data_IF_727640841790
#
_entry.id   IF_727640841790
#
_cell.length_a   1.000
_cell.length_b   1.000
_cell.length_c   1.000
_cell.angle_alpha   90.00
_cell.angle_beta   90.00
_cell.angle_gamma   90.00
#
_symmetry.space_group_name_H-M   'P 1'
#
loop_
_entity.id
_entity.type
_entity.pdbx_description
1 polymer ?
#
# COMPACT_ATOMS: atom_id res chain seq x y z
N UNK A 1 -13.12 1.63 -5.18
CA UNK A 1 -12.58 2.36 -4.45
C UNK A 1 -12.50 3.66 -4.81
N UNK A 2 -12.24 4.08 -5.81
CA UNK A 2 -12.05 5.96 -6.28
C UNK A 2 -14.00 6.34 -6.04
N UNK A 3 -14.45 5.68 -6.10
CA UNK A 3 -15.84 6.11 -5.91
C UNK A 3 -16.19 5.92 -4.41
N UNK A 4 -16.26 6.88 -3.75
CA UNK A 4 -16.85 6.75 -2.13
C UNK A 4 -18.07 6.14 -2.40
N UNK A 5 -19.41 6.60 -2.88
CA UNK A 5 -20.21 5.84 -2.69
C UNK A 5 -20.43 4.47 -2.66
N UNK A 6 -19.68 3.98 -3.58
CA UNK A 6 -19.43 2.12 -3.44
C UNK A 6 -18.50 1.57 -2.46
N UNK A 7 -17.35 2.58 -1.71
CA UNK A 7 -16.63 2.06 -0.56
C UNK A 7 -17.57 2.15 0.52
N UNK A 8 -18.36 3.48 0.66
CA UNK A 8 -19.44 3.53 1.62
C UNK A 8 -20.71 2.27 1.66
N UNK A 9 -20.96 1.83 0.27
CA UNK A 9 -21.38 0.75 0.33
C UNK A 9 -21.49 -0.08 0.74
N UNK A 10 -19.53 -0.68 0.36
CA UNK A 10 -19.26 -2.03 1.23
C UNK A 10 -19.04 -1.89 2.49
N UNK A 11 -18.53 -0.88 2.88
CA UNK A 11 -18.64 -0.67 4.77
C UNK A 11 -19.74 -0.87 5.42
N UNK A 12 -21.35 -0.09 4.66
CA UNK A 12 -22.42 -0.61 5.46
C UNK A 12 -22.49 -2.01 5.47
N UNK A 13 -22.05 -3.05 4.63
CA UNK A 13 -22.75 -4.33 4.21
C UNK A 13 -21.88 -4.91 5.45
N UNK A 14 -20.45 -4.35 5.69
CA UNK A 14 -19.70 -4.81 6.56
C UNK A 14 -20.14 -4.49 8.06
N UNK A 15 -20.46 -3.45 8.15
CA UNK A 15 -21.08 -3.30 9.38
C UNK A 15 -22.47 -3.57 9.85
N UNK A 16 -23.10 -4.06 8.74
CA UNK A 16 -24.63 -5.22 8.91
C UNK A 16 -24.31 -6.35 9.26
N UNK A 17 -23.39 -7.11 8.48
CA UNK A 17 -22.98 -8.23 8.81
C UNK A 17 -22.31 -8.73 10.35
N UNK A 18 -20.94 -7.85 10.35
CA UNK A 18 -20.27 -8.12 10.96
C UNK A 18 -20.06 -7.18 12.60
N UNK A 19 -21.12 -5.93 12.55
CA UNK A 19 -21.14 -5.21 13.49
C UNK A 19 -19.70 -4.28 13.41
N UNK A 20 -18.12 -4.54 13.03
CA UNK A 20 -16.96 -4.28 13.28
C UNK A 20 -15.91 -4.21 11.76
N UNK A 21 -15.06 -3.64 12.14
CA UNK A 21 -13.46 -3.84 11.13
C UNK A 21 -12.52 -3.90 11.64
N UNK A 22 -11.85 -4.92 11.54
CA UNK A 22 -10.51 -5.13 12.47
C UNK A 22 -9.32 -4.47 11.95
N UNK A 23 -9.04 -5.08 10.62
CA UNK A 23 -7.49 -4.82 9.62
C UNK A 23 -8.16 -4.24 7.99
N UNK A 24 -7.55 -3.36 7.83
CA UNK A 24 -7.98 -3.30 6.44
C UNK A 24 -6.01 -3.11 6.19
N UNK A 25 -6.89 -4.09 4.57
CA UNK A 25 -5.66 -4.04 3.89
C UNK A 25 -5.73 -3.10 2.46
N UNK A 26 -5.05 -2.01 2.04
CA UNK A 26 -5.00 -1.22 1.06
C UNK A 26 -4.03 -1.66 0.37
N UNK A 27 -4.27 -3.10 -0.53
CA UNK A 27 -3.20 -3.97 -1.74
C UNK A 27 -3.42 -3.19 -3.26
N UNK A 28 -4.76 -3.27 -3.44
CA UNK A 28 -5.05 -3.00 -4.52
C UNK A 28 -4.40 -1.64 -4.99
N UNK A 29 -3.69 -1.64 -6.06
CA UNK A 29 -2.78 -0.60 -6.90
C UNK A 29 -2.57 -1.03 -8.34
N UNK A 30 -2.35 -0.22 -9.45
CA UNK A 30 -1.97 0.08 -10.50
C UNK A 30 -0.51 0.46 -10.74
N UNK A 31 -0.05 0.00 -11.79
CA UNK A 31 1.38 0.00 -12.27
C UNK A 31 1.29 0.73 -13.58
N UNK A 32 2.38 1.72 -14.29
CA UNK A 32 2.86 1.83 -15.70
C UNK A 32 3.99 2.00 -15.45
N UNK A 33 4.77 1.50 -16.56
CA UNK A 33 6.21 1.72 -16.70
C UNK A 33 6.28 2.44 -18.12
N UNK A 34 6.79 3.79 -17.93
CA UNK A 34 6.65 4.71 -19.13
C UNK A 34 7.44 5.74 -18.33
N UNK A 35 8.56 6.36 -19.40
CA UNK A 35 8.98 7.56 -19.05
C UNK A 35 8.14 8.94 -19.07
N UNK A 36 8.65 9.52 -17.98
CA UNK A 36 7.66 11.02 -17.78
C UNK A 36 7.25 11.50 -18.96
N UNK A 37 8.14 11.62 -20.09
CA UNK A 37 7.76 12.34 -21.82
C UNK A 37 6.66 11.89 -22.15
N UNK A 38 6.40 10.20 -22.02
CA UNK A 38 5.97 9.64 -22.74
C UNK A 38 4.78 8.89 -22.19
N UNK A 39 5.00 9.52 -20.89
CA UNK A 39 3.34 9.12 -19.78
C UNK A 39 2.15 9.76 -20.23
N UNK A 40 0.93 8.82 -20.79
CA UNK A 40 -0.48 9.61 -21.20
C UNK A 40 -0.81 10.56 -19.63
N UNK A 41 -1.42 11.68 -19.98
CA UNK A 41 -1.86 11.73 -18.68
C UNK A 41 -2.99 11.37 -18.42
N UNK A 42 -3.75 10.73 -18.75
CA UNK A 42 -5.05 9.71 -18.55
C UNK A 42 -4.58 8.54 -17.98
N UNK A 43 -3.19 7.97 -18.05
CA UNK A 43 -2.85 7.09 -17.41
C UNK A 43 -1.93 7.52 -15.65
N UNK A 44 -1.56 8.27 -16.26
CA UNK A 44 -0.87 9.61 -14.91
C UNK A 44 -2.23 9.37 -13.82
N UNK A 45 -3.12 9.95 -13.90
CA UNK A 45 -4.23 10.89 -13.34
C UNK A 45 -4.99 8.95 -13.18
N UNK A 46 -5.37 7.99 -13.19
CA UNK A 46 -5.75 6.78 -13.38
C UNK A 46 -4.66 6.34 -11.98
N UNK A 47 -3.60 6.23 -12.39
CA UNK A 47 -2.50 5.68 -11.07
C UNK A 47 -2.76 6.76 -9.85
N UNK A 48 -2.66 7.83 -9.96
CA UNK A 48 -3.17 8.60 -8.77
C UNK A 48 -4.27 8.54 -8.02
N UNK A 49 -5.23 8.53 -8.78
CA UNK A 49 -6.90 7.81 -8.42
C UNK A 49 -6.45 6.99 -7.54
N UNK A 50 -6.37 5.41 -8.28
CA UNK A 50 -6.35 4.34 -7.93
C UNK A 50 -5.44 4.29 -6.63
N UNK A 51 -4.55 4.47 -6.84
CA UNK A 51 -2.90 4.18 -5.81
C UNK A 51 -3.06 5.24 -4.12
N UNK A 52 -3.78 6.48 -4.59
CA UNK A 52 -3.64 7.64 -3.46
C UNK A 52 -5.47 7.94 -3.02
N UNK A 53 -6.16 8.19 -4.32
CA UNK A 53 -7.53 8.72 -3.58
C UNK A 53 -8.50 7.35 -3.00
N UNK A 54 -8.12 6.05 -4.07
CA UNK A 54 -8.69 4.99 -3.09
C UNK A 54 -8.24 4.87 -1.91
N UNK A 55 -7.21 4.90 -1.57
CA UNK A 55 -6.21 4.31 -0.31
C UNK A 55 -7.00 5.30 0.25
N UNK A 56 -6.69 6.64 0.73
CA UNK A 56 -7.64 7.80 1.03
C UNK A 56 -9.01 7.31 1.44
N UNK A 57 -10.08 7.13 0.64
CA UNK A 57 -11.32 6.64 0.48
C UNK A 57 -11.22 5.71 1.42
N UNK A 58 -10.97 4.48 1.16
CA UNK A 58 -10.89 3.21 2.19
C UNK A 58 -10.25 3.31 3.86
N UNK A 59 -9.44 4.06 3.88
CA UNK A 59 -8.49 4.17 5.08
C UNK A 59 -9.38 5.38 5.90
N UNK A 60 -10.17 6.58 5.45
CA UNK A 60 -10.99 7.30 6.29
C UNK A 60 -12.40 6.35 5.98
N UNK A 61 -12.73 6.14 5.68
CA UNK A 61 -14.48 5.31 6.06
C UNK A 61 -14.23 4.26 7.02
N UNK A 62 -13.19 3.52 6.83
CA UNK A 62 -12.44 2.36 7.45
C UNK A 62 -12.34 2.81 9.33
N UNK A 63 -11.64 3.87 8.87
CA UNK A 63 -11.70 4.13 10.24
C UNK A 63 -12.97 4.80 11.55
N UNK A 64 -14.00 4.98 10.52
CA UNK A 64 -14.87 5.48 11.35
C UNK A 64 -15.85 4.45 11.57
N UNK A 65 -15.51 3.07 11.57
CA UNK A 65 -16.02 1.57 11.73
C UNK A 65 -15.01 1.23 13.31
N UNK A 66 -13.59 1.77 12.79
CA UNK A 66 -12.69 1.24 13.97
C UNK A 66 -12.53 1.72 15.57
N UNK A 67 -12.63 3.33 14.87
CA UNK A 67 -13.45 4.40 16.50
C UNK A 67 -14.05 3.67 17.06
N UNK A 68 -15.27 3.01 16.68
CA UNK A 68 -16.76 2.42 17.77
C UNK A 68 -16.04 1.62 18.65
N UNK A 69 -14.72 1.13 17.94
CA UNK A 69 -14.14 -0.16 18.99
C UNK A 69 -13.05 -0.11 20.05
N UNK A 70 -12.29 1.60 19.36
CA UNK A 70 -11.04 1.97 20.10
C UNK A 70 -9.66 0.56 19.35
N UNK A 71 -10.24 -0.14 18.45
CA UNK A 71 -9.29 -0.78 17.59
C UNK A 71 -9.25 -0.98 16.22
N UNK A 72 -8.11 -0.92 15.14
CA UNK A 72 -7.97 -0.80 14.17
C UNK A 72 -6.33 -1.15 13.52
N UNK A 73 -6.35 -2.21 12.56
CA UNK A 73 -5.11 -2.39 12.31
C UNK A 73 -5.42 -1.76 9.97
N UNK A 74 -4.49 -0.46 10.12
CA UNK A 74 -4.34 -0.17 8.90
C UNK A 74 -2.99 -0.54 7.93
N UNK A 75 -3.27 -1.30 7.08
CA UNK A 75 -1.77 -1.57 6.04
C UNK A 75 -1.96 -1.45 4.86
N UNK A 76 -1.03 -0.29 4.55
CA UNK A 76 -1.03 0.49 3.01
C UNK A 76 0.03 -0.40 2.30
N UNK A 77 0.09 -0.20 1.20
CA UNK A 77 1.16 -0.78 0.45
C UNK A 77 1.68 0.26 -0.47
N UNK A 78 3.31 0.54 -0.29
CA UNK A 78 3.85 1.17 -1.08
C UNK A 78 5.12 0.26 -2.08
N UNK A 79 5.97 0.50 -2.28
CA UNK A 79 7.10 0.02 -3.33
C UNK A 79 8.28 0.09 -2.85
N UNK A 80 9.56 -0.70 -3.44
CA UNK A 80 10.45 -0.95 -3.26
C UNK A 80 11.27 0.63 -4.65
N UNK A 81 10.23 0.59 -5.34
CA UNK A 81 10.65 2.11 -6.45
C UNK A 81 10.44 3.04 -5.88
N UNK A 82 9.96 2.91 -4.91
CA UNK A 82 10.09 4.73 -4.04
C UNK A 82 11.92 4.72 -3.95
N UNK A 83 12.31 3.79 -2.71
CA UNK A 83 13.97 4.29 -2.56
C UNK A 83 14.41 4.08 -3.64
N UNK A 84 14.53 2.99 -4.12
CA UNK A 84 15.19 2.67 -6.02
C UNK A 84 15.21 3.86 -6.90
N UNK A 85 14.61 4.35 -7.11
CA UNK A 85 14.33 5.37 -7.72
C UNK A 85 14.16 5.11 -9.31
N UNK A 86 13.44 3.88 -9.72
CA UNK A 86 13.48 3.22 -10.78
C UNK A 86 12.66 4.30 -11.86
N UNK A 87 13.71 4.43 -13.14
CA UNK A 87 13.81 4.63 -13.73
C UNK A 87 12.29 4.05 -15.12
N UNK A 88 11.30 4.95 -15.64
CA UNK A 88 10.12 5.00 -16.24
C UNK A 88 8.88 4.59 -14.74
N UNK A 89 9.09 4.63 -13.85
CA UNK A 89 8.28 4.77 -12.61
C UNK A 89 7.54 5.68 -11.82
N UNK A 90 7.73 6.95 -12.35
CA UNK A 90 8.27 8.28 -11.63
C UNK A 90 6.67 8.57 -11.22
N UNK A 91 5.56 8.73 -11.90
CA UNK A 91 4.15 8.42 -11.06
C UNK A 91 3.92 7.49 -10.41
N UNK A 92 3.98 6.08 -10.37
CA UNK A 92 3.75 4.98 -9.92
C UNK A 92 4.54 5.30 -8.55
N UNK A 93 6.02 5.90 -8.47
CA UNK A 93 6.79 5.52 -7.42
C UNK A 93 5.99 6.66 -6.37
N UNK A 94 6.25 7.85 -7.13
CA UNK A 94 5.38 9.72 -6.91
C UNK A 94 4.45 8.86 -5.83
N UNK A 95 3.25 8.20 -6.52
CA UNK A 95 2.12 7.80 -5.76
C UNK A 95 2.28 6.88 -4.74
N UNK A 96 3.08 6.06 -4.72
CA UNK A 96 3.46 4.99 -3.57
C UNK A 96 3.92 6.16 -2.09
N UNK A 97 5.00 6.77 -2.40
CA UNK A 97 5.85 7.49 -1.72
C UNK A 97 4.61 8.69 -1.01
N UNK A 98 3.54 9.10 -1.61
CA UNK A 98 2.39 10.12 -0.99
C UNK A 98 1.77 9.06 -0.24
N UNK A 99 1.40 7.67 -0.39
CA UNK A 99 0.59 6.95 0.69
C UNK A 99 1.79 6.35 1.98
N UNK A 100 3.27 6.58 1.68
CA UNK A 100 4.38 6.68 2.34
C UNK A 100 3.69 7.94 3.86
N UNK A 101 3.80 8.98 3.14
CA UNK A 101 3.73 10.17 3.58
C UNK A 101 1.81 10.72 4.64
N UNK A 102 1.15 10.18 3.58
CA UNK A 102 -0.37 10.17 4.17
C UNK A 102 -0.70 8.87 5.50
N UNK A 103 0.22 7.95 5.19
CA UNK A 103 -0.18 6.56 6.22
C UNK A 103 1.03 7.14 7.51
N UNK A 104 1.95 8.17 7.50
CA UNK A 104 2.57 8.64 8.93
C UNK A 104 1.90 9.54 9.36
N UNK A 105 1.23 10.69 8.56
CA UNK A 105 0.40 11.73 9.36
C UNK A 105 -0.88 11.23 9.94
N UNK A 106 -1.37 10.26 8.96
CA UNK A 106 -3.08 9.28 9.34
C UNK A 106 -3.00 8.82 10.98
N UNK A 107 -1.35 8.09 10.73
CA UNK A 107 -0.98 7.55 11.91
C UNK A 107 -1.38 8.11 12.96
N UNK A 108 -0.72 9.58 13.20
CA UNK A 108 -0.72 10.27 14.13
C UNK A 108 -2.32 11.01 14.70
N UNK A 109 -2.84 10.57 13.52
CA UNK A 109 -4.49 11.42 13.83
C UNK A 109 -5.31 10.65 14.32
N UNK A 110 -4.96 9.12 13.66
CA UNK A 110 -5.61 7.65 14.41
C UNK A 110 -5.53 7.39 16.02
N UNK A 111 -4.23 7.74 15.93
CA UNK A 111 -3.59 6.78 16.89
C UNK A 111 -4.81 7.09 18.65
N UNK A 112 -4.86 7.16 18.65
CA UNK A 112 -6.20 8.21 20.22
C UNK A 112 -7.18 6.98 20.23
N UNK A 113 -7.23 6.69 18.85
CA UNK A 113 -8.69 6.07 19.12
C UNK A 113 -8.12 4.31 18.92
N UNK A 114 -7.15 4.25 19.19
CA UNK A 114 -6.51 2.46 19.38
C UNK A 114 -6.25 2.00 17.74
N UNK A 115 -6.16 2.53 16.67
CA UNK A 115 -5.51 2.10 15.30
C UNK A 115 -3.97 2.58 15.11
N UNK A 116 -3.33 1.79 14.64
CA UNK A 116 -2.18 1.67 14.00
C UNK A 116 -2.42 1.67 12.96
N UNK A 117 -1.64 2.68 11.95
CA UNK A 117 -0.88 2.85 10.57
C UNK A 117 0.30 2.37 9.96
N UNK A 118 0.27 1.11 9.04
CA UNK A 118 1.75 0.57 8.60
C UNK A 118 1.82 0.58 7.51
N UNK A 119 3.24 0.76 6.90
CA UNK A 119 3.04 0.45 5.31
C UNK A 119 4.08 -0.58 4.91
N UNK A 120 3.73 -1.53 4.06
CA UNK A 120 4.92 -2.61 3.43
C UNK A 120 5.47 -1.95 1.88
N UNK A 121 6.43 -1.67 1.65
CA UNK A 121 7.15 -2.00 0.43
C UNK A 121 7.53 -2.84 0.05
N UNK A 122 7.26 -3.74 -1.00
CA UNK A 122 7.39 -5.04 -1.21
C UNK A 122 8.06 -4.29 -2.49
N UNK A 123 9.35 -5.95 -2.28
CA UNK A 123 10.29 -5.80 -3.59
C UNK A 123 9.33 -6.35 -4.29
N UNK A 124 9.91 -6.66 -6.01
CA UNK A 124 9.25 -7.60 -7.26
C UNK A 124 8.29 -8.40 -7.23
N UNK A 125 7.79 -8.94 -6.82
CA UNK A 125 7.04 -10.20 -7.08
C UNK A 125 6.37 -10.78 -7.98
N UNK A 126 6.63 -12.27 -8.80
CA UNK A 126 5.79 -12.57 -9.53
C UNK A 126 4.11 -12.48 -9.85
N UNK A 127 4.31 -11.24 -10.32
CA UNK A 127 2.40 -11.33 -10.47
C UNK A 127 2.02 -10.56 -11.96
N UNK A 128 0.85 -10.44 -12.32
CA UNK A 128 0.43 -10.38 -13.32
C UNK A 128 1.13 -8.51 -13.99
N UNK A 129 1.53 -8.09 -12.74
CA UNK A 129 1.84 -6.59 -12.92
C UNK A 129 3.41 -7.14 -13.54
N UNK A 130 4.16 -7.54 -12.84
CA UNK A 130 5.78 -8.04 -12.99
C UNK A 130 5.88 -8.87 -14.43
N UNK A 131 4.76 -9.85 -14.95
CA UNK A 131 4.76 -10.06 -15.54
C UNK A 131 4.73 -9.92 -17.23
N UNK A 132 4.36 -8.84 -17.34
CA UNK A 132 4.45 -7.78 -18.71
C UNK A 132 5.85 -6.90 -18.45
N UNK A 133 6.66 -7.09 -17.42
CA UNK A 133 8.15 -6.34 -17.74
C UNK A 133 9.50 -7.47 -18.17
N UNK A 134 10.41 -7.13 -19.00
CA UNK A 134 10.67 -7.85 -19.93
C UNK A 134 11.89 -8.57 -18.72
N UNK A 135 12.58 -9.93 -19.12
CA UNK A 135 13.06 -10.57 -18.11
C UNK A 135 14.77 -9.94 -17.93
N UNK A 136 15.24 -9.29 -18.77
CA UNK A 136 16.27 -8.53 -18.10
C UNK A 136 16.06 -7.31 -17.35
N UNK A 137 14.97 -6.42 -17.37
CA UNK A 137 14.84 -5.42 -16.33
C UNK A 137 14.74 -5.97 -15.43
N UNK A 138 13.73 -7.23 -15.00
CA UNK A 138 13.43 -7.81 -13.48
C UNK A 138 14.86 -8.23 -13.14
N UNK A 139 15.62 -8.81 -14.08
CA UNK A 139 17.42 -9.55 -13.40
C UNK A 139 17.91 -8.14 -12.95
N UNK A 140 18.08 -7.02 -13.82
CA UNK A 140 18.52 -5.86 -13.56
C UNK A 140 18.30 -5.24 -12.28
N UNK A 141 17.01 -5.10 -11.61
CA UNK A 141 16.16 -4.89 -10.59
C UNK A 141 16.60 -5.81 -9.67
N UNK A 142 16.64 -7.00 -9.48
CA UNK A 142 17.48 -8.68 -8.68
C UNK A 142 18.54 -8.07 -8.04
N UNK A 143 19.60 -7.69 -9.51
CA UNK A 143 20.44 -7.67 -8.95
C UNK A 143 21.28 -6.32 -8.60
N UNK A 144 20.37 -5.05 -7.95
CA UNK A 144 20.23 -4.06 -7.27
C UNK A 144 19.88 -4.54 -5.89
N UNK A 145 19.26 -5.66 -5.32
CA UNK A 145 18.65 -6.04 -4.82
C UNK A 145 19.46 -6.60 -3.55
N UNK A 146 19.74 -6.42 -2.46
CA UNK A 146 20.89 -6.85 -1.43
C UNK A 146 20.60 -8.55 -1.55
N UNK A 147 19.27 -9.08 -1.48
CA UNK A 147 18.44 -10.46 -1.19
C UNK A 147 18.82 -10.66 -2.63
N UNK A 148 19.36 -10.38 -3.63
CA UNK A 148 19.56 -11.07 -5.12
C UNK A 148 18.15 -11.98 -5.19
N UNK A 149 16.90 -11.89 -4.86
CA UNK A 149 15.76 -12.48 -5.36
C UNK A 149 14.56 -11.79 -5.21
N UNK A 150 13.99 -12.48 -6.78
CA UNK A 150 12.16 -11.90 -6.17
C UNK A 150 11.93 -12.08 -5.19
N UNK A 151 11.02 -10.90 -4.01
CA UNK A 151 10.16 -12.04 -3.27
C UNK A 151 8.98 -12.61 -3.26
N UNK A 152 8.46 -13.33 -2.31
CA UNK A 152 7.53 -14.39 -2.59
C UNK A 152 6.69 -13.53 -1.73
N UNK A 153 5.31 -14.45 -1.84
CA UNK A 153 3.84 -13.81 -1.51
C UNK A 153 4.47 -14.23 0.64
N UNK A 154 4.92 -15.61 0.92
CA UNK A 154 5.07 -14.98 2.50
C UNK A 154 6.04 -14.32 2.72
N UNK A 155 7.08 -13.86 2.14
CA UNK A 155 7.68 -12.57 2.86
C UNK A 155 6.73 -11.66 2.96
N UNK A 156 5.51 -11.50 1.95
CA UNK A 156 4.57 -10.05 2.84
C UNK A 156 3.72 -10.79 3.79
N UNK A 157 3.49 -12.04 3.83
CA UNK A 157 2.67 -12.22 4.60
C UNK A 157 3.13 -11.96 5.98
N UNK A 158 3.82 -12.86 6.10
CA UNK A 158 4.91 -12.55 8.03
C UNK A 158 4.50 -11.30 8.16
N UNK A 159 5.15 -9.66 7.27
CA UNK A 159 4.93 -8.53 7.47
C UNK A 159 3.82 -8.05 7.84
N UNK A 160 2.50 -8.35 7.19
CA UNK A 160 1.19 -8.85 7.54
C UNK A 160 0.15 -8.86 8.71
N UNK A 161 1.17 -9.97 9.18
CA UNK A 161 0.76 -10.66 10.13
C UNK A 161 1.37 -10.16 11.55
N UNK A 162 2.66 -9.36 10.93
CA UNK A 162 3.29 -8.74 12.30
C UNK A 162 2.41 -7.21 12.06
N UNK A 163 2.51 -6.80 11.21
CA UNK A 163 1.28 -5.26 11.94
C UNK A 163 -0.22 -5.88 12.31
N UNK A 164 -0.87 -6.80 11.92
CA UNK A 164 -2.39 -6.91 12.06
C UNK A 164 -2.19 -7.86 13.75
N UNK A 165 -1.27 -8.16 14.39
CA UNK A 165 -0.84 -8.60 15.51
C UNK A 165 -1.16 -7.41 16.28
N UNK A 166 -1.94 -8.03 17.93
CA UNK A 166 -2.08 -7.17 18.73
C UNK A 166 -0.90 -7.12 19.51
N UNK A 167 0.05 -7.42 19.03
CA UNK A 167 1.37 -7.12 19.89
C UNK A 167 1.88 -6.58 19.56
N UNK A 168 1.85 -5.87 18.01
CA UNK A 168 2.36 -4.62 17.24
C UNK A 168 1.64 -3.56 17.66
N UNK A 169 0.67 -3.22 18.80
CA UNK A 169 -0.13 -2.01 18.98
C UNK A 169 0.22 -0.90 19.20
N UNK A 170 2.07 -0.60 20.04
CA UNK A 170 2.78 0.43 19.89
C UNK A 170 3.70 0.67 18.37
N UNK A 171 3.41 -0.26 17.62
CA UNK A 171 3.77 0.47 15.99
C UNK A 171 2.53 0.54 14.94
N UNK A 172 3.12 2.27 14.53
CA UNK A 172 2.16 2.92 14.00
C UNK A 172 3.53 4.09 13.43
N UNK A 173 2.73 3.96 12.24
CA UNK A 173 3.29 5.61 11.49
C UNK A 173 4.68 4.81 10.34
N UNK A 174 4.86 3.04 10.84
CA UNK A 174 6.06 2.57 10.13
C UNK A 174 6.11 2.45 8.64
N UNK A 175 7.62 1.92 7.77
CA UNK A 175 7.24 2.08 6.71
C UNK A 175 8.46 0.60 6.85
N UNK A 176 7.86 -0.37 6.19
CA UNK A 176 9.37 -1.05 6.17
C UNK A 176 9.03 -2.05 4.74
N UNK A 177 10.04 -1.86 3.84
CA UNK A 177 10.42 -1.93 2.87
C UNK A 177 11.44 -3.60 3.13
N UNK A 178 10.71 -4.49 2.06
CA UNK A 178 11.31 -5.60 1.62
C UNK A 178 12.72 -5.86 0.44
N UNK A 179 13.07 -7.30 0.70
CA UNK A 179 14.44 -7.22 -0.11
C UNK A 179 15.69 -6.33 0.54
N UNK A 180 15.95 -6.02 1.55
CA UNK A 180 16.93 -5.18 2.01
C UNK A 180 17.19 -3.62 1.28
N UNK A 181 15.88 -3.36 0.96
CA UNK A 181 16.23 -1.51 0.29
C UNK A 181 15.83 -1.21 1.36
N UNK A 182 16.20 0.06 1.26
CA UNK A 182 16.00 1.57 2.67
C UNK A 182 15.92 2.61 1.40
#
# INVERSE_FOLDING_TARGET
MTNIHDVQGVLKEIRKKFGRLDILINNAGIASMNPSLLMPETVAKEILDINIVGVFNMSRESTKLMMKKNYGRIINFSSVAVPMNIEGEAIYASSKAAIEQFSQIFAREVARFGITVNVIGPSPIMTDLIAKVSPEKIQSLVNKMPLSRLGEFPDVENVIDFFASEASQYITGQVIYLGGVS
#
